data_IF_279311292641
#
_entry.id   IF_279311292641
#
_cell.length_a   1.000
_cell.length_b   1.000
_cell.length_c   1.000
_cell.angle_alpha   90.00
_cell.angle_beta   90.00
_cell.angle_gamma   90.00
#
_symmetry.space_group_name_H-M   'P 1'
#
loop_
_entity.id
_entity.type
_entity.pdbx_description
1 polymer ?
#
# COMPACT_ATOMS: atom_id res chain seq x y z
N UNK A 1 -5.44 -22.50 -19.30
CA UNK A 1 -4.44 -21.44 -19.61
C UNK A 1 -4.67 -19.79 -19.01
N UNK A 2 -4.26 -19.24 -17.94
CA UNK A 2 -4.65 -18.14 -16.95
C UNK A 2 -3.29 -17.13 -17.07
N UNK A 3 -2.93 -17.06 -18.33
CA UNK A 3 -1.61 -17.00 -18.02
C UNK A 3 -1.42 -14.92 -17.73
N UNK A 4 -0.70 -14.84 -16.77
CA UNK A 4 -0.16 -13.11 -16.87
C UNK A 4 -0.26 -12.40 -16.20
N UNK A 5 -1.35 -11.95 -15.30
CA UNK A 5 -2.21 -11.15 -14.25
C UNK A 5 -1.36 -10.79 -13.07
N UNK A 6 -0.38 -11.74 -12.76
CA UNK A 6 0.28 -11.49 -11.53
C UNK A 6 1.39 -10.54 -11.27
N UNK A 7 1.19 -9.57 -11.86
CA UNK A 7 1.70 -8.63 -11.68
C UNK A 7 1.01 -7.23 -11.47
N UNK A 8 0.78 -6.97 -9.99
CA UNK A 8 0.45 -6.04 -9.42
C UNK A 8 0.88 -4.64 -10.68
N UNK A 9 0.53 -3.47 -10.81
CA UNK A 9 0.92 -2.42 -11.69
C UNK A 9 2.19 -1.34 -10.08
N UNK A 10 2.04 -2.02 -9.23
CA UNK A 10 2.51 -1.71 -8.26
C UNK A 10 4.00 -3.06 -7.56
N UNK A 11 5.12 -2.71 -7.76
CA UNK A 11 5.92 -3.50 -6.88
C UNK A 11 6.21 -3.22 -5.19
N UNK A 12 5.03 -3.66 -4.77
CA UNK A 12 4.47 -3.67 -3.68
C UNK A 12 5.33 -4.57 -2.67
N UNK A 13 6.24 -3.58 -1.60
CA UNK A 13 7.24 -4.38 -0.92
C UNK A 13 6.46 -5.53 0.29
N UNK A 14 6.81 -6.34 1.06
CA UNK A 14 6.10 -7.47 1.58
C UNK A 14 5.74 -6.92 3.00
N UNK A 15 6.37 -6.06 3.01
CA UNK A 15 6.53 -5.30 4.64
C UNK A 15 5.60 -4.06 4.19
N UNK A 16 5.30 -3.39 3.30
CA UNK A 16 4.45 -2.43 2.96
C UNK A 16 2.90 -2.40 3.48
N UNK A 17 2.90 -1.37 4.47
CA UNK A 17 2.12 -1.07 5.42
C UNK A 17 0.70 -0.19 4.61
N UNK A 18 -0.56 -0.88 4.93
CA UNK A 18 -1.78 -0.82 4.17
C UNK A 18 -2.93 0.07 5.49
N UNK A 19 -3.71 0.60 4.79
CA UNK A 19 -4.70 1.62 5.54
C UNK A 19 -5.74 1.56 5.00
N UNK A 20 -7.06 1.64 5.47
CA UNK A 20 -8.16 1.61 4.90
C UNK A 20 -8.53 3.43 4.73
N UNK A 21 -8.94 4.07 3.56
CA UNK A 21 -8.94 5.46 3.52
C UNK A 21 -10.01 5.57 4.03
N UNK A 22 -10.88 6.98 4.23
CA UNK A 22 -11.81 7.57 4.88
C UNK A 22 -12.78 7.11 3.67
N UNK A 23 -12.66 7.13 2.39
CA UNK A 23 -13.24 6.58 1.02
C UNK A 23 -13.28 4.95 0.84
N UNK A 24 -12.79 4.63 1.01
CA UNK A 24 -12.88 3.23 1.42
C UNK A 24 -13.75 2.78 2.92
N UNK A 25 -13.81 2.87 3.54
CA UNK A 25 -14.75 3.13 4.25
C UNK A 25 -16.01 3.48 4.17
N UNK A 26 -16.47 4.00 3.23
CA UNK A 26 -17.44 4.92 2.77
C UNK A 26 -18.10 3.80 2.00
N UNK A 27 -17.48 3.83 1.21
CA UNK A 27 -17.54 2.35 -0.12
C UNK A 27 -17.60 1.11 0.65
N UNK A 28 -16.96 0.96 1.59
CA UNK A 28 -16.90 -0.26 1.87
C UNK A 28 -18.35 -1.97 1.63
N UNK A 29 -19.58 -1.38 1.48
CA UNK A 29 -20.69 -2.19 1.38
C UNK A 29 -20.46 -2.39 0.10
N UNK A 30 -20.32 -1.45 -1.05
CA UNK A 30 -20.28 -1.93 -2.39
C UNK A 30 -19.05 -2.61 -3.34
N UNK A 31 -17.76 -2.72 -2.16
CA UNK A 31 -16.74 -3.66 -2.73
C UNK A 31 -16.86 -4.93 -3.27
N UNK A 32 -16.16 -5.39 -4.02
CA UNK A 32 -16.22 -7.02 -4.04
C UNK A 32 -15.68 -7.64 -2.42
N UNK A 33 -16.32 -8.87 -2.37
CA UNK A 33 -15.93 -9.70 -0.53
C UNK A 33 -14.59 -9.96 -0.47
N UNK A 34 -13.90 -9.61 -0.84
CA UNK A 34 -12.23 -9.39 -1.06
C UNK A 34 -11.71 -8.34 -0.79
N UNK A 35 -12.34 -7.64 -1.61
CA UNK A 35 -11.71 -6.02 -1.13
C UNK A 35 -12.61 -5.47 0.23
N UNK A 36 -13.87 -5.98 0.24
CA UNK A 36 -14.22 -5.41 1.67
C UNK A 36 -13.99 -6.43 3.13
N UNK A 37 -13.47 -7.76 2.59
CA UNK A 37 -12.60 -8.32 3.75
C UNK A 37 -11.00 -7.12 4.03
N UNK A 38 -10.19 -7.03 2.82
CA UNK A 38 -8.89 -6.18 2.88
C UNK A 38 -9.37 -4.88 3.81
N UNK A 39 -10.33 -4.07 3.45
CA UNK A 39 -10.79 -2.72 3.89
C UNK A 39 -11.13 -2.87 5.10
N UNK A 40 -11.62 -3.96 5.99
CA UNK A 40 -12.06 -3.98 6.99
C UNK A 40 -10.69 -4.64 8.14
N UNK A 41 -9.97 -5.35 7.57
CA UNK A 41 -8.56 -5.90 8.31
C UNK A 41 -7.68 -4.58 8.31
N UNK A 42 -7.97 -3.68 7.59
CA UNK A 42 -6.65 -3.04 7.11
C UNK A 42 -7.29 -1.09 7.91
N UNK A 43 -8.84 -1.44 8.83
CA UNK A 43 -8.63 -0.43 9.87
C UNK A 43 -8.15 -0.18 10.70
N UNK A 44 -7.05 -1.22 10.70
CA UNK A 44 -5.88 -1.06 11.57
C UNK A 44 -4.94 -1.31 10.64
N UNK A 45 -3.70 -0.44 10.95
CA UNK A 45 -2.49 -0.66 9.89
C UNK A 45 -2.00 -2.65 9.71
N UNK A 46 -2.02 -2.95 8.81
CA UNK A 46 -1.47 -4.26 8.38
C UNK A 46 -0.30 -4.03 7.16
N UNK A 47 0.78 -4.81 7.60
CA UNK A 47 0.75 -5.19 6.23
C UNK A 47 0.87 -5.78 4.99
N UNK A 48 1.36 -6.18 4.01
CA UNK A 48 0.58 -7.05 3.10
C UNK A 48 1.13 -8.42 3.15
N UNK A 49 1.94 -8.60 3.69
CA UNK A 49 2.19 -10.02 4.31
C UNK A 49 1.35 -10.52 5.15
N UNK A 50 0.79 -9.45 6.09
CA UNK A 50 -0.47 -10.27 6.80
C UNK A 50 -1.62 -9.90 6.46
N UNK A 51 -2.17 -9.03 5.43
CA UNK A 51 -3.02 -9.33 5.02
C UNK A 51 -3.43 -10.64 3.69
N UNK A 52 -2.41 -11.35 3.07
CA UNK A 52 -1.99 -12.35 2.45
C UNK A 52 -2.47 -13.64 3.15
N UNK A 53 -1.62 -13.50 4.62
CA UNK A 53 -1.74 -14.53 5.78
C UNK A 53 -3.33 -14.67 5.93
N UNK A 54 -3.80 -13.48 6.34
CA UNK A 54 -5.11 -13.11 6.47
C UNK A 54 -6.40 -13.17 5.18
N UNK A 55 -5.97 -13.33 4.36
CA UNK A 55 -6.86 -13.81 3.49
C UNK A 55 -7.04 -15.35 2.56
N UNK A 56 -5.62 -16.05 3.43
CA UNK A 56 -5.19 -17.56 2.77
C UNK A 56 -4.58 -17.42 1.52
N UNK A 57 -4.60 -16.62 0.81
CA UNK A 57 -3.67 -16.35 -0.52
C UNK A 57 -2.41 -16.24 -1.00
N UNK A 58 -2.26 -16.45 -1.84
CA UNK A 58 -0.53 -16.23 -2.39
C UNK A 58 0.17 -14.75 -2.42
N UNK A 59 1.08 -14.21 -2.02
CA UNK A 59 1.15 -12.94 -1.34
C UNK A 59 1.30 -12.14 -3.26
N UNK A 60 1.30 -12.76 -3.88
CA UNK A 60 1.28 -11.96 -5.59
C UNK A 60 0.09 -11.27 -5.84
N UNK A 61 -1.45 -12.10 -5.45
CA UNK A 61 -2.93 -12.00 -5.50
C UNK A 61 -2.98 -10.71 -4.65
N UNK A 62 -2.38 -11.22 -2.93
CA UNK A 62 -2.61 -10.19 -2.00
C UNK A 62 -1.88 -8.65 -2.69
N UNK A 63 -0.66 -8.49 -3.37
CA UNK A 63 -0.18 -7.58 -3.93
C UNK A 63 -0.98 -7.05 -5.20
N UNK A 64 -1.83 -7.69 -5.73
CA UNK A 64 -2.42 -7.34 -6.86
C UNK A 64 -4.02 -6.60 -6.40
N UNK A 65 -4.14 -7.66 -5.41
CA UNK A 65 -5.74 -7.08 -4.59
C UNK A 65 -5.58 -5.32 -4.01
N UNK A 66 -4.75 -5.51 -3.21
CA UNK A 66 -3.93 -3.81 -2.76
C UNK A 66 -3.71 -3.05 -3.81
N UNK A 67 -2.76 -3.32 -4.88
CA UNK A 67 -2.72 -2.36 -5.60
C UNK A 67 -3.73 -1.73 -6.41
N UNK A 68 -4.76 -2.45 -6.82
CA UNK A 68 -6.32 -2.60 -7.20
C UNK A 68 -6.97 -1.09 -6.58
N UNK A 69 -7.02 -1.59 -5.23
CA UNK A 69 -7.42 -1.22 -4.13
C UNK A 69 -7.00 0.38 -3.95
N UNK A 70 -5.58 0.30 -3.97
CA UNK A 70 -4.97 1.46 -3.74
C UNK A 70 -5.12 2.33 -4.84
N UNK A 71 -4.78 1.72 -6.39
CA UNK A 71 -5.27 2.58 -7.06
C UNK A 71 -7.08 3.56 -7.26
N UNK A 72 -7.52 2.54 -6.74
CA UNK A 72 -9.23 3.01 -6.46
C UNK A 72 -9.47 3.93 -5.74
N UNK A 73 -8.40 4.33 -4.56
CA UNK A 73 -8.42 4.74 -3.29
C UNK A 73 -9.01 4.76 -1.97
N UNK A 74 -9.28 3.64 -1.92
CA UNK A 74 -9.75 2.48 -0.84
C UNK A 74 -8.96 2.68 0.32
N UNK A 75 -7.86 2.08 -0.20
CA UNK A 75 -6.73 1.57 0.65
C UNK A 75 -5.35 3.02 0.25
N UNK A 76 -5.04 2.98 1.72
CA UNK A 76 -3.39 3.99 1.31
C UNK A 76 -2.28 3.25 1.79
N UNK A 77 -1.58 2.92 0.69
CA UNK A 77 -0.43 2.51 1.42
C UNK A 77 1.06 3.35 1.65
N UNK A 78 1.61 2.77 2.57
CA UNK A 78 3.05 3.33 2.78
C UNK A 78 4.02 2.20 2.57
N UNK A 79 5.30 2.61 1.78
CA UNK A 79 6.54 1.69 2.00
C UNK A 79 7.32 3.02 1.24
N UNK A 80 8.71 2.77 2.11
CA UNK A 80 9.91 3.57 1.41
C UNK A 80 10.21 3.08 -0.03
N UNK A 81 10.40 4.75 -0.52
CA UNK A 81 10.76 5.07 -1.74
C UNK A 81 12.03 3.59 -1.65
N UNK A 82 12.13 3.07 -2.74
CA UNK A 82 13.29 2.65 -4.19
C UNK A 82 14.46 3.33 -3.30
N UNK A 83 15.80 2.84 -2.67
CA UNK A 83 16.82 3.66 -2.12
C UNK A 83 17.29 4.58 -3.14
N UNK A 84 16.98 4.16 -4.46
CA UNK A 84 17.27 4.78 -5.75
C UNK A 84 16.41 6.33 -5.76
N UNK A 85 15.45 6.55 -4.72
CA UNK A 85 14.46 7.39 -4.60
C UNK A 85 14.59 8.59 -3.46
N UNK A 86 15.99 7.98 -2.68
CA UNK A 86 16.34 9.15 -1.89
C UNK A 86 16.47 10.80 -1.90
N UNK A 87 15.83 11.11 -0.97
CA UNK A 87 16.16 12.71 -0.98
C UNK A 87 17.13 13.33 -1.45
N UNK A 88 17.11 13.50 -2.50
CA UNK A 88 18.34 14.22 -2.76
C UNK A 88 19.44 15.05 -2.20
N UNK A 89 20.86 15.09 -1.66
CA UNK A 89 21.50 15.86 -0.76
C UNK A 89 21.04 17.10 -0.62
N UNK A 90 21.00 17.63 -1.99
CA UNK A 90 21.06 18.98 -2.14
C UNK A 90 19.69 19.55 -1.35
N UNK A 91 18.63 18.56 -0.82
CA UNK A 91 17.55 19.07 -0.45
C UNK A 91 17.84 18.72 1.28
N UNK A 92 18.55 17.51 1.65
CA UNK A 92 18.69 17.98 2.89
C UNK A 92 19.82 18.57 3.33
N UNK A 93 20.51 19.17 2.81
CA UNK A 93 21.53 20.17 3.01
C UNK A 93 20.60 21.84 3.24
N UNK A 94 19.77 21.92 2.20
CA UNK A 94 18.77 23.27 2.46
C UNK A 94 18.02 22.55 3.94
N UNK A 95 17.57 22.19 3.81
CA UNK A 95 16.66 21.82 5.37
C UNK A 95 17.23 22.06 6.97
N UNK A 96 18.53 21.24 6.43
CA UNK A 96 19.53 21.20 7.35
C UNK A 96 19.81 22.79 7.84
N UNK A 97 20.24 23.28 6.50
CA UNK A 97 20.87 24.92 6.84
C UNK A 97 19.79 25.61 7.08
N UNK A 98 18.35 25.41 6.76
CA UNK A 98 17.49 25.91 7.17
C UNK A 98 16.90 25.86 8.58
N UNK A 99 16.86 24.80 9.41
CA UNK A 99 16.89 24.23 10.95
C UNK A 99 18.04 25.40 11.54
N UNK A 100 19.17 25.09 11.01
CA UNK A 100 20.56 25.97 11.93
C UNK A 100 20.35 27.54 12.06
N UNK A 101 19.36 28.07 11.36
CA UNK A 101 19.06 29.58 11.24
C UNK A 101 18.07 29.82 11.95
N UNK A 102 17.59 29.10 12.96
CA UNK A 102 16.25 29.30 13.80
C UNK A 102 16.76 29.23 15.41
#
# INVERSE_FOLDING_TARGET
MTGGRTRSRYELAIEALVVTTSFGEERAIQLALEQQTIAAMCRQVRSVAEIAAGLRVPLGVARVLVGDMADEGYVRVHQQPDRDEAPDLALLERVLSGLRKL
#
